data_IF_830305325662
#
_entry.id   IF_830305325662
#
_cell.length_a   1.000
_cell.length_b   1.000
_cell.length_c   1.000
_cell.angle_alpha   90.00
_cell.angle_beta   90.00
_cell.angle_gamma   90.00
#
_symmetry.space_group_name_H-M   'P 1'
#
loop_
_entity.id
_entity.type
_entity.pdbx_description
1 polymer ?
#
# COMPACT_ATOMS: atom_id res chain seq x y z
N UNK A 1 -22.64 47.61 -43.57
CA UNK A 1 -21.53 47.48 -43.45
C UNK A 1 -21.24 46.02 -42.58
N UNK A 2 -19.99 44.99 -42.43
CA UNK A 2 -20.29 43.82 -42.81
C UNK A 2 -19.28 44.19 -40.94
N UNK A 3 -19.34 43.13 -39.92
CA UNK A 3 -18.82 42.79 -39.07
C UNK A 3 -19.72 41.36 -38.61
N UNK A 4 -18.74 40.20 -38.57
CA UNK A 4 -18.85 38.29 -38.39
C UNK A 4 -19.06 38.75 -36.77
N UNK A 5 -19.78 38.06 -36.42
CA UNK A 5 -19.64 37.39 -35.45
C UNK A 5 -18.62 35.54 -35.18
N UNK A 6 -17.66 35.81 -34.97
CA UNK A 6 -17.20 34.35 -34.88
C UNK A 6 -17.46 33.66 -33.82
N UNK A 7 -18.17 32.36 -33.65
CA UNK A 7 -18.17 31.06 -33.19
C UNK A 7 -16.88 30.66 -32.31
N UNK A 8 -17.25 30.40 -30.96
CA UNK A 8 -15.80 30.21 -30.63
C UNK A 8 -16.49 28.88 -29.36
N UNK A 9 -16.75 27.19 -30.07
CA UNK A 9 -16.79 26.34 -29.76
C UNK A 9 -15.51 26.19 -29.12
N UNK A 10 -15.55 25.85 -27.31
CA UNK A 10 -14.21 25.48 -26.85
C UNK A 10 -14.43 24.08 -26.45
N UNK A 11 -13.68 23.57 -27.29
CA UNK A 11 -13.20 21.82 -27.20
C UNK A 11 -12.51 21.95 -26.26
N UNK A 12 -13.48 21.57 -25.29
CA UNK A 12 -12.52 20.82 -24.01
C UNK A 12 -12.44 19.77 -24.09
N UNK A 13 -11.16 19.44 -24.77
CA UNK A 13 -10.19 18.24 -24.55
C UNK A 13 -10.21 17.75 -23.37
N UNK A 14 -11.01 17.04 -22.92
CA UNK A 14 -10.50 16.24 -21.60
C UNK A 14 -9.28 15.22 -21.75
N UNK A 15 -7.83 15.59 -21.46
CA UNK A 15 -7.27 14.48 -21.73
C UNK A 15 -7.55 13.23 -20.35
N UNK A 16 -8.04 12.32 -20.71
CA UNK A 16 -8.55 10.71 -20.66
C UNK A 16 -6.86 10.90 -19.65
N UNK A 17 -6.70 10.73 -18.49
CA UNK A 17 -4.94 10.61 -18.57
C UNK A 17 -5.55 8.55 -18.64
N UNK A 18 -4.25 7.69 -19.07
CA UNK A 18 -4.76 6.26 -19.53
C UNK A 18 -4.78 5.59 -17.96
N UNK A 19 -5.69 5.28 -17.90
CA UNK A 19 -5.71 3.82 -16.58
C UNK A 19 -4.26 3.51 -16.32
N UNK A 20 -3.66 3.39 -15.79
CA UNK A 20 -2.04 3.00 -15.44
C UNK A 20 -2.57 1.29 -16.04
N UNK A 21 -1.61 1.01 -16.58
CA UNK A 21 -1.95 -0.44 -16.40
C UNK A 21 -1.15 -1.46 -15.56
N UNK A 22 -2.08 -2.55 -15.55
CA UNK A 22 -1.57 -3.24 -13.74
C UNK A 22 -0.59 -3.15 -13.34
N UNK A 23 0.04 -3.16 -12.70
CA UNK A 23 1.32 -2.83 -12.01
C UNK A 23 1.72 -4.38 -12.12
N UNK A 24 2.67 -4.42 -12.46
CA UNK A 24 3.72 -5.74 -12.24
C UNK A 24 4.68 -6.21 -11.13
N UNK A 25 4.23 -6.57 -10.26
CA UNK A 25 4.72 -6.99 -8.64
C UNK A 25 6.04 -7.89 -9.40
N UNK A 26 6.85 -7.60 -8.09
CA UNK A 26 7.96 -8.88 -7.85
C UNK A 26 8.50 -8.63 -6.52
N UNK A 27 8.76 -10.09 -6.16
CA UNK A 27 9.73 -10.25 -5.12
C UNK A 27 10.78 -9.34 -4.94
N UNK A 28 11.30 -8.34 -3.46
CA UNK A 28 11.95 -7.81 -3.31
C UNK A 28 11.98 -6.30 -4.23
N UNK A 29 10.76 -6.02 -4.51
CA UNK A 29 10.18 -4.87 -5.09
C UNK A 29 10.30 -3.70 -3.87
N UNK A 30 10.88 -2.44 -3.40
CA UNK A 30 10.46 -1.84 -2.82
C UNK A 30 9.91 -0.52 -3.19
N UNK A 31 8.74 -0.19 -2.89
CA UNK A 31 7.54 1.10 -3.63
C UNK A 31 7.21 2.22 -2.25
N UNK A 32 7.15 3.13 -2.92
CA UNK A 32 6.09 3.87 -2.13
C UNK A 32 4.71 4.25 -2.57
N UNK A 33 3.65 4.52 -1.41
CA UNK A 33 2.50 4.20 -1.70
C UNK A 33 1.31 5.77 -0.82
N UNK A 34 0.29 5.28 -0.63
CA UNK A 34 -0.69 6.51 -0.91
C UNK A 34 -0.64 6.56 1.01
N UNK A 35 0.40 7.21 2.04
CA UNK A 35 0.64 6.80 3.23
C UNK A 35 -0.47 7.53 4.36
N UNK A 36 -0.29 7.52 5.18
CA UNK A 36 -0.83 8.97 6.19
C UNK A 36 -0.07 9.76 6.23
N UNK A 37 -0.86 10.82 6.85
CA UNK A 37 0.68 12.09 6.75
C UNK A 37 1.53 11.61 7.53
N UNK A 38 1.10 11.23 8.84
CA UNK A 38 2.24 11.25 9.69
C UNK A 38 3.33 10.11 9.45
N UNK A 39 3.24 9.41 8.10
CA UNK A 39 3.98 8.25 7.70
C UNK A 39 4.84 8.51 6.12
N UNK A 40 4.79 9.99 6.13
CA UNK A 40 5.32 10.33 4.99
C UNK A 40 6.74 9.85 4.89
N UNK A 41 6.75 9.31 3.39
CA UNK A 41 8.24 9.21 3.29
C UNK A 41 8.71 7.40 3.80
N UNK A 42 7.54 6.63 4.11
CA UNK A 42 7.04 5.28 4.26
C UNK A 42 7.46 4.37 3.51
N UNK A 43 8.00 3.34 3.21
CA UNK A 43 8.27 2.18 2.25
C UNK A 43 7.84 0.87 2.77
N UNK A 44 7.06 0.69 1.54
CA UNK A 44 6.54 -1.01 1.47
C UNK A 44 7.45 -2.00 0.74
N UNK A 45 8.07 -3.06 1.08
CA UNK A 45 8.64 -4.12 0.67
C UNK A 45 7.83 -5.14 -0.06
N UNK A 46 7.93 -5.83 -0.85
CA UNK A 46 7.09 -7.07 -1.38
C UNK A 46 8.26 -8.32 -0.98
N UNK A 47 8.02 -9.05 0.06
CA UNK A 47 8.91 -10.09 0.24
C UNK A 47 8.56 -11.40 0.00
N UNK A 48 7.25 -11.64 -0.87
CA UNK A 48 6.83 -13.04 -0.68
C UNK A 48 5.73 -13.25 -1.65
N UNK A 49 5.37 -13.41 -3.26
CA UNK A 49 4.08 -13.77 -3.31
C UNK A 49 3.63 -15.38 -3.67
N UNK A 50 2.79 -15.27 -3.05
CA UNK A 50 1.74 -16.79 -2.75
C UNK A 50 0.63 -16.78 -3.74
N UNK A 51 0.21 -18.00 -3.92
CA UNK A 51 -1.10 -18.07 -4.63
C UNK A 51 -2.08 -19.11 -3.85
N UNK A 52 -3.17 -18.75 -3.51
CA UNK A 52 -4.04 -19.66 -3.36
C UNK A 52 -4.86 -20.68 -3.83
N UNK A 53 -5.73 -21.72 -3.63
CA UNK A 53 -6.36 -22.91 -4.44
C UNK A 53 -7.00 -22.37 -5.20
N UNK A 54 -7.90 -21.42 -5.30
CA UNK A 54 -8.64 -20.43 -6.00
C UNK A 54 -7.96 -19.48 -7.00
N UNK A 55 -6.57 -19.77 -7.00
CA UNK A 55 -6.07 -18.96 -8.12
C UNK A 55 -5.70 -17.07 -7.82
N UNK A 56 -6.20 -17.21 -6.94
CA UNK A 56 -5.79 -15.65 -6.04
C UNK A 56 -4.27 -15.55 -5.35
N UNK A 57 -3.91 -14.24 -5.78
CA UNK A 57 -2.64 -13.81 -5.38
C UNK A 57 -2.84 -13.18 -3.96
N UNK A 58 -1.74 -14.09 -3.33
CA UNK A 58 -1.23 -12.68 -1.88
C UNK A 58 0.17 -12.06 -1.71
N UNK A 59 0.63 -11.23 -1.50
CA UNK A 59 1.52 -10.44 -1.64
C UNK A 59 2.12 -10.25 -0.04
N UNK A 60 3.03 -10.72 0.68
CA UNK A 60 3.49 -10.85 1.77
C UNK A 60 4.23 -9.71 1.89
N UNK A 61 4.08 -8.23 2.76
CA UNK A 61 4.81 -7.49 2.47
C UNK A 61 5.12 -6.95 3.81
N UNK A 62 6.51 -6.13 4.06
CA UNK A 62 6.60 -5.34 5.56
C UNK A 62 6.67 -3.72 4.90
N UNK A 63 6.19 -2.96 5.73
CA UNK A 63 6.04 -1.60 6.08
C UNK A 63 7.41 -1.04 6.78
N UNK A 64 8.14 -0.18 6.88
CA UNK A 64 8.80 0.63 7.70
C UNK A 64 9.13 2.12 7.42
N UNK A 65 9.62 2.78 8.06
CA UNK A 65 9.11 4.79 8.64
C UNK A 65 7.79 5.07 8.38
N UNK A 66 7.65 4.31 9.87
CA UNK A 66 5.99 4.74 10.48
C UNK A 66 5.74 5.60 10.83
N UNK A 67 5.09 6.77 11.58
CA UNK A 67 5.22 7.38 12.29
C UNK A 67 4.07 7.00 13.33
N UNK A 68 4.67 7.60 14.23
CA UNK A 68 3.73 7.53 15.76
C UNK A 68 3.20 8.69 16.49
N UNK A 69 1.95 9.00 16.66
CA UNK A 69 1.27 9.90 17.89
C UNK A 69 1.74 10.55 18.59
N UNK A 70 1.81 11.34 19.22
CA UNK A 70 2.74 11.59 20.38
C UNK A 70 1.94 11.16 21.54
N UNK A 71 2.78 10.07 22.35
CA UNK A 71 1.91 9.29 23.61
C UNK A 71 1.53 8.03 23.25
N UNK A 72 1.45 7.40 22.11
CA UNK A 72 1.09 6.53 21.79
C UNK A 72 2.30 5.66 21.94
N UNK A 73 2.25 3.88 22.16
CA UNK A 73 3.19 3.25 21.66
C UNK A 73 4.07 3.32 20.16
N UNK A 74 5.22 3.02 20.42
CA UNK A 74 6.01 3.03 19.32
C UNK A 74 6.03 2.27 18.18
N UNK A 75 5.74 2.26 16.61
CA UNK A 75 5.16 0.97 15.62
C UNK A 75 6.02 1.68 14.32
N UNK A 76 7.41 2.03 14.61
CA UNK A 76 8.40 2.42 13.16
C UNK A 76 8.34 1.10 12.23
N UNK A 77 8.04 0.01 12.09
CA UNK A 77 7.74 -0.89 11.34
C UNK A 77 6.20 -2.14 11.51
N UNK A 78 6.00 -2.73 10.43
CA UNK A 78 5.10 -3.78 10.29
C UNK A 78 5.86 -4.56 9.67
N UNK A 79 6.12 -6.17 10.66
CA UNK A 79 7.22 -6.73 9.91
C UNK A 79 6.22 -7.78 9.07
N UNK A 80 5.00 -8.24 8.89
CA UNK A 80 4.07 -9.35 8.17
C UNK A 80 3.13 -8.71 7.78
N UNK A 81 2.62 -8.10 6.58
CA UNK A 81 1.18 -7.64 5.68
C UNK A 81 0.70 -8.73 5.05
N UNK A 82 0.04 -9.75 4.82
CA UNK A 82 -0.49 -10.63 3.53
C UNK A 82 -1.82 -9.66 3.09
N UNK A 83 -1.45 -9.11 1.65
CA UNK A 83 -2.44 -8.31 0.87
C UNK A 83 -2.65 -8.78 -0.18
N UNK A 84 -4.20 -8.53 -0.82
CA UNK A 84 -4.29 -8.92 -2.00
C UNK A 84 -3.89 -7.65 -3.16
N UNK A 85 -3.92 -8.50 -4.13
CA UNK A 85 -3.44 -7.96 -5.49
C UNK A 85 -4.26 -6.34 -5.73
N UNK A 86 -5.44 -6.38 -5.85
CA UNK A 86 -6.30 -5.18 -5.52
C UNK A 86 -6.27 -4.55 -4.86
N UNK A 87 -6.08 -4.47 -3.29
CA UNK A 87 -5.93 -3.86 -2.23
C UNK A 87 -3.87 -3.12 -2.81
N UNK A 88 -3.18 -3.86 -3.04
CA UNK A 88 -1.80 -3.59 -3.48
C UNK A 88 -1.88 -2.55 -4.66
N UNK A 89 -2.36 -3.16 -5.43
CA UNK A 89 -3.15 -1.56 -6.64
C UNK A 89 -3.39 -0.31 -6.11
N UNK A 90 -4.04 -0.22 -5.72
CA UNK A 90 -4.56 0.92 -5.00
C UNK A 90 -3.72 1.70 -3.58
N UNK A 91 -2.96 0.78 -2.73
CA UNK A 91 -2.14 1.60 -2.21
C UNK A 91 -0.67 1.90 -2.40
N UNK A 92 -0.25 1.58 -3.69
CA UNK A 92 0.78 1.67 -4.60
C UNK A 92 1.34 2.75 -5.22
N UNK A 93 2.48 4.06 -5.21
CA UNK A 93 2.15 4.88 -6.22
C UNK A 93 3.48 4.71 -7.26
N UNK A 94 4.81 4.54 -7.02
CA UNK A 94 5.69 4.15 -7.44
C UNK A 94 6.92 3.09 -7.22
N UNK A 95 7.17 2.52 -7.71
CA UNK A 95 8.82 1.43 -7.37
C UNK A 95 9.62 2.71 -7.17
N UNK A 96 10.55 2.40 -5.99
CA UNK A 96 11.70 3.36 -5.59
C UNK A 96 13.12 2.10 -5.31
N UNK A 97 13.90 2.56 -6.26
CA UNK A 97 15.16 1.45 -5.56
C UNK A 97 15.85 2.48 -4.29
N UNK A 98 15.93 1.15 -3.21
CA UNK A 98 16.37 1.12 -2.03
C UNK A 98 16.85 -0.17 -1.60
N UNK A 99 18.10 0.75 -0.52
CA UNK A 99 18.63 -0.10 0.18
C UNK A 99 18.79 -0.37 1.27
N UNK A 100 17.53 0.35 1.89
CA UNK A 100 16.93 0.42 3.39
C UNK A 100 16.77 -1.00 3.89
N UNK A 101 17.22 -1.10 4.86
CA UNK A 101 16.95 -2.29 5.77
C UNK A 101 15.10 -2.76 6.23
N UNK A 102 15.04 -3.56 5.95
CA UNK A 102 13.30 -4.24 6.58
C UNK A 102 13.44 -5.51 7.28
N UNK A 103 12.34 -5.30 8.25
CA UNK A 103 11.90 -6.73 8.86
C UNK A 103 11.88 -7.82 8.68
N UNK A 104 12.57 -9.14 9.00
CA UNK A 104 12.40 -10.17 8.46
C UNK A 104 11.21 -10.89 8.35
N UNK A 105 9.99 -10.62 7.41
CA UNK A 105 8.66 -11.19 8.12
C UNK A 105 8.46 -13.17 8.17
N UNK A 106 9.62 -13.77 8.48
CA UNK A 106 9.62 -14.91 8.15
C UNK A 106 8.50 -15.69 9.20
N UNK A 107 8.68 -15.29 10.60
CA UNK A 107 7.90 -15.69 11.43
C UNK A 107 6.32 -15.42 11.31
N UNK A 108 6.27 -14.11 11.40
CA UNK A 108 4.85 -13.72 10.91
C UNK A 108 4.09 -14.41 9.30
N UNK A 109 5.17 -14.69 8.31
CA UNK A 109 4.78 -15.45 7.33
C UNK A 109 4.23 -17.08 7.55
N UNK A 110 5.79 -17.59 8.79
CA UNK A 110 4.84 -18.99 8.91
C UNK A 110 4.23 -19.26 9.72
N UNK A 111 3.30 -18.47 10.30
CA UNK A 111 2.41 -18.18 11.28
C UNK A 111 0.52 -18.13 10.84
N UNK A 112 0.90 -17.25 9.44
CA UNK A 112 0.23 -17.06 8.56
C UNK A 112 -0.13 -18.35 7.56
N UNK A 113 0.73 -18.93 7.61
CA UNK A 113 0.46 -20.14 6.27
C UNK A 113 -0.11 -21.55 7.21
N UNK A 114 0.39 -21.47 8.76
CA UNK A 114 -0.15 -22.63 9.42
C UNK A 114 -1.49 -22.63 9.35
N UNK A 115 -2.13 -21.35 10.05
CA UNK A 115 -3.32 -20.73 9.95
C UNK A 115 -3.91 -20.41 9.37
N UNK A 116 -3.80 -20.89 7.81
CA UNK A 116 -4.43 -20.28 6.71
C UNK A 116 -5.08 -19.15 6.86
N UNK A 117 -4.27 -18.28 7.71
CA UNK A 117 -4.87 -16.49 7.17
C UNK A 117 -5.25 -16.31 5.99
N UNK A 118 -6.23 -15.35 6.20
CA UNK A 118 -7.06 -14.64 5.06
C UNK A 118 -5.80 -13.20 4.83
N UNK A 119 -5.59 -12.86 3.47
CA UNK A 119 -5.00 -11.68 3.19
C UNK A 119 -6.01 -10.34 3.37
N UNK A 120 -5.63 -9.83 3.58
CA UNK A 120 -5.65 -8.03 3.60
C UNK A 120 -6.12 -7.51 2.19
N UNK A 121 -8.19 -6.80 2.05
CA UNK A 121 -8.72 -6.06 1.08
C UNK A 121 -8.65 -4.89 1.28
N UNK A 122 -7.87 -4.29 2.38
CA UNK A 122 -7.92 -3.10 2.71
C UNK A 122 -6.47 -2.40 2.11
N UNK A 123 -6.36 -1.43 2.13
CA UNK A 123 -5.02 -0.80 1.16
C UNK A 123 -4.11 -1.01 2.70
N UNK A 124 -2.87 -0.57 2.53
CA UNK A 124 -1.56 -0.58 3.09
C UNK A 124 -1.66 0.42 4.16
N UNK A 125 -2.13 1.56 4.22
CA UNK A 125 -2.77 2.70 4.70
C UNK A 125 -3.65 2.47 5.87
N UNK A 126 -4.42 1.57 5.35
CA UNK A 126 -5.77 1.33 6.00
C UNK A 126 -5.49 0.30 7.13
N UNK A 127 -4.74 -0.95 6.72
CA UNK A 127 -4.32 -1.31 7.88
C UNK A 127 -3.09 -1.18 8.92
N UNK A 128 -2.31 -0.09 8.22
CA UNK A 128 -1.61 -0.03 8.86
C UNK A 128 -2.40 1.72 10.31
N UNK A 129 -3.47 2.12 9.75
CA UNK A 129 -4.06 2.80 10.86
C UNK A 129 -5.03 1.81 11.68
N UNK A 130 -5.14 0.27 10.74
CA UNK A 130 -5.78 -0.52 11.97
C UNK A 130 -4.88 -0.70 13.07
N UNK A 131 -3.90 -1.17 12.82
CA UNK A 131 -2.43 -1.52 13.83
C UNK A 131 -2.30 -0.78 14.57
N UNK A 132 -1.82 0.39 13.96
CA UNK A 132 -1.75 1.26 15.22
C UNK A 132 -3.09 1.82 16.17
N UNK A 133 -3.99 1.59 15.76
CA UNK A 133 -5.44 1.84 16.95
C UNK A 133 -5.42 1.01 17.98
N UNK A 134 -4.93 -0.39 17.47
CA UNK A 134 -4.93 -1.99 18.20
C UNK A 134 -3.94 -1.58 19.35
N UNK A 135 -2.87 -0.61 19.40
CA UNK A 135 -1.99 -0.90 20.30
C UNK A 135 -2.37 0.34 21.05
N UNK A 136 -3.06 1.19 21.02
CA UNK A 136 -3.64 1.75 21.89
C UNK A 136 -4.55 1.54 22.41
N UNK A 137 -5.89 0.85 21.99
CA UNK A 137 -6.62 0.29 22.69
C UNK A 137 -6.39 -1.10 23.70
N UNK A 138 -5.14 -1.64 23.32
CA UNK A 138 -4.27 -2.73 24.36
C UNK A 138 -4.03 -2.00 25.58
N UNK A 139 -3.50 -0.97 25.33
CA UNK A 139 -3.17 0.13 26.89
C UNK A 139 -4.05 -0.35 27.48
N UNK A 140 -5.85 0.07 27.34
CA UNK A 140 -6.52 1.03 28.26
C UNK A 140 -7.66 -0.14 28.84
N UNK A 141 -6.66 -1.60 28.90
CA UNK A 141 -7.09 -2.58 30.24
C UNK A 141 -6.13 -2.72 30.85
#
# INVERSE_FOLDING_TARGET
>A
MMRMLILLAALLSGAVAPAAGPFRYAERQVWSYKARAIDRGSLLRIWKIDRMGDGQRVFHVSVIGLGTPRGSPQMPDIQHLPITEAALDRSVMRRVDSDAVFPDPSSGYVQWHRQKGAPFTMTVAEVVDLVARSMVAGKVK
#
